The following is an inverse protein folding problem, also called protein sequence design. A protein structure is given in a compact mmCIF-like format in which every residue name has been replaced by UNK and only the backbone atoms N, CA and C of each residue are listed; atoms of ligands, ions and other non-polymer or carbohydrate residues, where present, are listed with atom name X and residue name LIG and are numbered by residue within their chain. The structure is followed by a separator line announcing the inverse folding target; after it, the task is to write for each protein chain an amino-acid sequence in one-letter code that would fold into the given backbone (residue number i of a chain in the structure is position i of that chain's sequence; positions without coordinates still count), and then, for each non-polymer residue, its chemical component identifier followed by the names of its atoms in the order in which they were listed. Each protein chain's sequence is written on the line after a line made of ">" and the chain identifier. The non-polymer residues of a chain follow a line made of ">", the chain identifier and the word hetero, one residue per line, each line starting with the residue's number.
data_IF_683094668463
#
_entry.id   IF_683094668463
#
_cell.length_a   1.000
_cell.length_b   1.000
_cell.length_c   1.000
_cell.angle_alpha   90.00
_cell.angle_beta   90.00
_cell.angle_gamma   90.00
#
_symmetry.space_group_name_H-M   'P 1'
#
loop_
_entity.id
_entity.type
_entity.pdbx_description
1 polymer ?
#
# COMPACT_ATOMS: atom_id res chain seq x y z
N UNK A 1 42.70 1.75 20.44
CA UNK A 1 43.39 0.68 20.23
C UNK A 1 42.33 0.28 18.83
N UNK A 2 43.87 0.14 18.00
CA UNK A 2 43.14 -0.97 16.59
C UNK A 2 42.96 -2.53 16.69
N UNK A 3 41.51 -3.03 17.12
CA UNK A 3 41.89 -4.04 16.96
C UNK A 3 42.01 -5.02 15.59
N UNK A 4 43.40 -5.69 15.26
CA UNK A 4 43.57 -6.36 14.11
C UNK A 4 42.61 -7.94 14.55
N UNK A 5 42.05 -8.00 13.21
CA UNK A 5 41.48 -8.91 13.53
C UNK A 5 41.75 -10.41 12.81
N UNK A 6 42.62 -11.41 13.39
CA UNK A 6 43.61 -13.05 13.29
C UNK A 6 42.80 -13.34 11.95
N UNK A 7 42.89 -13.55 11.20
CA UNK A 7 42.13 -14.29 9.99
C UNK A 7 42.61 -16.05 9.99
N UNK A 8 42.95 -16.62 11.06
CA UNK A 8 43.59 -17.32 10.96
C UNK A 8 42.87 -18.94 10.93
N UNK A 9 41.40 -19.05 11.09
CA UNK A 9 40.62 -20.27 11.16
C UNK A 9 39.34 -20.05 9.96
N UNK A 10 39.07 -18.93 9.06
CA UNK A 10 38.43 -18.59 8.69
C UNK A 10 38.48 -18.85 7.50
N UNK A 11 37.56 -19.76 6.11
CA UNK A 11 37.60 -19.75 4.96
C UNK A 11 37.26 -18.53 4.37
N UNK A 12 38.35 -18.22 3.03
CA UNK A 12 38.10 -16.84 2.59
C UNK A 12 37.14 -16.11 2.10
N UNK A 13 35.79 -17.26 2.01
CA UNK A 13 34.10 -16.64 1.68
C UNK A 13 33.58 -16.42 2.89
N UNK A 14 34.53 -16.60 3.58
CA UNK A 14 33.27 -16.77 5.59
C UNK A 14 33.80 -14.96 5.73
N UNK A 15 34.81 -15.11 5.16
CA UNK A 15 35.79 -13.74 5.52
C UNK A 15 34.77 -12.45 5.21
N UNK A 16 34.78 -12.75 3.64
CA UNK A 16 34.11 -11.86 2.91
C UNK A 16 32.26 -11.21 3.18
N UNK A 17 32.04 -12.41 4.28
CA UNK A 17 29.62 -12.34 4.34
C UNK A 17 30.54 -11.18 5.33
N UNK A 18 31.28 -11.53 6.74
CA UNK A 18 31.82 -10.46 7.86
C UNK A 18 31.75 -9.07 7.45
N UNK A 19 33.02 -9.07 6.15
CA UNK A 19 33.57 -7.79 5.93
C UNK A 19 32.39 -6.89 5.69
N UNK A 20 31.39 -7.40 4.21
CA UNK A 20 30.11 -7.08 3.86
C UNK A 20 29.07 -6.76 5.17
N UNK A 21 29.25 -6.96 6.04
CA UNK A 21 27.89 -7.18 7.18
C UNK A 21 28.56 -5.38 8.34
N UNK A 22 30.13 -6.18 8.58
CA UNK A 22 30.91 -4.74 9.05
C UNK A 22 30.75 -3.23 7.71
N UNK A 23 30.78 -3.25 6.27
CA UNK A 23 30.39 -2.38 6.04
C UNK A 23 29.25 -1.69 6.26
N UNK A 24 27.75 -2.50 6.50
CA UNK A 24 26.96 -1.98 6.48
C UNK A 24 26.63 -1.66 7.71
N UNK A 25 27.27 -1.58 8.78
CA UNK A 25 27.74 -0.08 9.85
C UNK A 25 28.05 0.75 9.90
N UNK A 26 28.90 1.25 9.21
CA UNK A 26 30.09 2.42 8.79
C UNK A 26 29.25 3.06 9.21
N UNK A 27 29.86 4.48 9.56
CA UNK A 27 29.21 5.83 9.57
C UNK A 27 28.99 6.63 8.05
N UNK A 28 29.84 6.17 7.43
CA UNK A 28 29.52 6.53 5.72
C UNK A 28 28.16 6.12 5.19
N UNK A 29 27.21 6.93 5.10
CA UNK A 29 25.95 6.28 4.74
C UNK A 29 26.21 5.81 3.05
N UNK A 30 27.22 6.59 2.47
CA UNK A 30 27.09 5.68 0.94
C UNK A 30 27.63 4.18 1.28
N UNK A 31 28.56 3.94 1.46
CA UNK A 31 29.37 2.48 2.17
C UNK A 31 28.43 1.26 2.78
N UNK A 32 26.99 2.18 3.73
CA UNK A 32 26.41 1.49 3.75
C UNK A 32 25.63 0.91 2.84
N UNK A 33 25.26 1.65 2.12
CA UNK A 33 23.75 1.39 1.04
C UNK A 33 24.68 0.73 -0.12
N UNK A 34 25.63 0.78 -0.68
CA UNK A 34 26.39 -0.28 -1.66
C UNK A 34 26.39 -1.37 -0.74
N UNK A 35 27.09 -1.97 0.57
CA UNK A 35 27.24 -2.87 0.96
C UNK A 35 25.74 -3.48 1.30
N UNK A 36 24.94 -3.05 1.63
CA UNK A 36 23.45 -3.40 1.11
C UNK A 36 22.82 -4.35 -0.09
N UNK A 37 23.42 -2.67 -1.15
CA UNK A 37 22.90 -4.00 -2.53
C UNK A 37 23.91 -4.78 -2.48
N UNK A 38 25.40 -4.91 -2.52
CA UNK A 38 25.78 -6.16 -2.72
C UNK A 38 25.52 -7.44 -2.18
N UNK A 39 25.12 -6.95 -0.69
CA UNK A 39 24.52 -8.35 -0.06
C UNK A 39 23.35 -8.95 -0.77
N UNK A 40 22.25 -8.14 -1.30
CA UNK A 40 21.31 -7.93 -2.06
C UNK A 40 21.11 -9.03 -3.60
N UNK A 41 22.55 -8.71 -3.94
CA UNK A 41 22.29 -9.61 -5.19
C UNK A 41 23.81 -10.56 -5.39
N UNK A 42 23.93 -11.07 -3.76
CA UNK A 42 24.65 -12.59 -3.94
C UNK A 42 24.08 -13.32 -3.57
N UNK A 43 23.51 -14.00 -4.60
CA UNK A 43 22.71 -15.33 -4.97
C UNK A 43 23.43 -16.21 -4.92
N UNK A 44 24.90 -16.59 -4.70
CA UNK A 44 25.63 -17.41 -4.68
C UNK A 44 26.33 -18.29 -3.45
N UNK A 45 25.55 -17.39 -2.39
CA UNK A 45 25.92 -18.03 -1.11
C UNK A 45 24.75 -19.39 -0.62
N UNK A 46 25.46 -20.43 0.13
CA UNK A 46 25.28 -21.11 0.96
C UNK A 46 24.31 -20.74 1.39
N UNK A 47 23.46 -22.10 2.40
CA UNK A 47 22.17 -21.31 3.06
C UNK A 47 22.88 -20.97 4.36
N UNK A 48 23.60 -21.20 4.90
CA UNK A 48 24.47 -20.92 6.16
C UNK A 48 24.94 -19.25 6.14
N UNK A 49 25.29 -18.98 5.11
CA UNK A 49 25.83 -17.50 4.99
C UNK A 49 24.75 -16.77 5.09
N UNK A 50 23.75 -16.63 4.48
CA UNK A 50 22.37 -15.96 4.84
C UNK A 50 21.94 -15.64 5.77
N UNK A 51 22.16 -16.75 6.49
CA UNK A 51 21.63 -17.21 7.98
C UNK A 51 22.17 -16.67 9.20
N UNK A 52 23.75 -16.38 9.18
CA UNK A 52 24.56 -15.99 9.39
C UNK A 52 24.49 -14.38 9.26
N UNK A 53 24.05 -13.73 8.25
CA UNK A 53 23.30 -12.21 8.26
C UNK A 53 22.21 -12.11 8.99
N UNK A 54 21.43 -13.19 8.35
CA UNK A 54 20.15 -12.80 9.09
C UNK A 54 19.74 -12.63 10.36
N UNK A 55 20.71 -13.18 11.30
CA UNK A 55 20.69 -13.50 13.14
C UNK A 55 21.80 -12.39 13.12
N UNK A 56 22.76 -11.64 12.42
CA UNK A 56 23.32 -10.70 12.75
C UNK A 56 22.97 -9.40 12.43
N UNK A 57 22.11 -9.45 11.15
CA UNK A 57 21.92 -8.03 10.75
C UNK A 57 21.26 -6.87 12.24
N UNK A 58 21.70 -6.00 11.75
CA UNK A 58 21.00 -4.90 12.48
C UNK A 58 19.76 -4.33 11.82
N UNK A 59 18.30 -3.67 12.71
CA UNK A 59 17.42 -3.32 11.71
C UNK A 59 17.34 -2.34 10.40
N UNK A 60 18.62 -1.36 10.85
CA UNK A 60 18.34 -0.90 9.85
C UNK A 60 19.31 -1.36 8.53
N UNK A 61 19.91 -2.91 8.28
CA UNK A 61 20.56 -3.11 7.41
C UNK A 61 19.37 -4.38 6.81
N UNK A 62 18.33 -5.05 7.50
CA UNK A 62 17.34 -5.61 7.83
C UNK A 62 16.35 -5.13 6.86
N UNK A 63 16.24 -3.59 7.18
CA UNK A 63 15.46 -3.05 6.43
C UNK A 63 15.51 -2.53 4.98
N UNK A 64 17.13 -2.67 4.87
CA UNK A 64 17.56 -2.31 3.56
C UNK A 64 17.31 -3.29 2.45
N UNK A 65 17.89 -4.58 3.57
CA UNK A 65 17.83 -5.96 2.45
C UNK A 65 16.25 -5.96 2.04
N UNK A 66 14.64 -5.41 3.08
CA UNK A 66 13.89 -5.59 2.87
C UNK A 66 13.18 -5.04 1.35
N UNK A 67 13.82 -3.89 1.73
CA UNK A 67 13.56 -2.90 0.31
C UNK A 67 14.82 -3.18 -0.76
N UNK A 68 15.05 -4.40 -0.73
CA UNK A 68 16.23 -4.26 -2.08
C UNK A 68 15.66 -5.40 -2.98
N UNK A 69 15.86 -5.04 -4.35
CA UNK A 69 14.71 -5.62 -5.41
C UNK A 69 14.71 -7.54 -5.54
N UNK A 70 16.16 -7.48 -5.50
CA UNK A 70 17.25 -8.95 -5.57
C UNK A 70 16.34 -9.69 -4.18
N UNK A 71 16.66 -9.17 -3.06
CA UNK A 71 16.49 -9.79 -1.46
C UNK A 71 16.43 -11.09 -1.63
N UNK A 72 17.05 -11.91 -0.84
CA UNK A 72 16.91 -13.03 -0.85
C UNK A 72 16.17 -13.60 0.36
N UNK A 73 15.04 -14.83 0.41
CA UNK A 73 14.66 -14.69 1.51
C UNK A 73 14.49 -15.28 2.75
N UNK A 74 16.41 -16.42 2.97
CA UNK A 74 16.73 -16.45 4.01
C UNK A 74 17.38 -15.15 4.77
N UNK A 75 17.46 -14.03 4.07
CA UNK A 75 18.12 -13.17 4.94
C UNK A 75 16.76 -12.56 6.43
N UNK A 76 15.60 -13.19 6.02
CA UNK A 76 14.32 -13.00 6.86
C UNK A 76 14.40 -13.93 7.90
N UNK A 77 14.58 -14.32 9.18
CA UNK A 77 14.33 -15.14 9.82
C UNK A 77 12.84 -15.34 10.00
N UNK A 78 12.41 -16.03 10.72
CA UNK A 78 10.52 -16.55 10.94
C UNK A 78 10.50 -15.52 11.97
N UNK A 79 8.64 -15.43 12.15
CA UNK A 79 8.85 -14.39 13.45
C UNK A 79 8.79 -14.90 14.66
N UNK A 80 8.75 -14.32 15.68
CA UNK A 80 9.55 -14.92 16.79
C UNK A 80 8.03 -15.37 17.26
N UNK A 81 8.20 -17.02 17.92
CA UNK A 81 7.04 -17.47 18.67
C UNK A 81 6.05 -16.07 19.58
N UNK A 82 4.70 -16.64 19.14
CA UNK A 82 3.52 -15.42 20.12
C UNK A 82 3.22 -16.32 21.24
N UNK A 83 3.46 -15.26 22.12
CA UNK A 83 2.89 -15.87 23.46
C UNK A 83 1.49 -16.18 23.81
N UNK A 84 1.82 -17.53 24.99
CA UNK A 84 0.04 -18.04 24.61
C UNK A 84 -0.60 -17.03 24.96
N UNK A 85 -2.01 -17.10 24.68
CA UNK A 85 -3.63 -16.47 25.41
C UNK A 85 -3.64 -16.62 26.52
N UNK A 86 -4.41 -16.03 26.98
CA UNK A 86 -4.78 -16.23 28.53
C UNK A 86 -6.13 -17.27 28.30
N UNK A 87 -5.97 -18.27 29.41
CA UNK A 87 -6.89 -19.76 30.04
C UNK A 87 -8.45 -19.06 29.24
N UNK A 88 -8.94 -19.75 28.16
CA UNK A 88 -10.52 -19.52 28.07
C UNK A 88 -10.18 -17.86 27.08
N UNK A 89 -9.53 -17.55 26.63
CA UNK A 89 -9.52 -16.19 25.93
C UNK A 89 -9.62 -16.52 23.76
N UNK A 90 -10.22 -15.72 23.46
CA UNK A 90 -10.34 -16.20 22.13
C UNK A 90 -9.71 -14.91 21.12
N UNK A 91 -8.86 -14.82 19.90
CA UNK A 91 -8.00 -13.96 19.45
C UNK A 91 -8.91 -12.67 19.50
N UNK A 92 -10.30 -12.70 18.84
CA UNK A 92 -11.15 -12.04 18.95
C UNK A 92 -11.47 -11.19 20.25
N UNK A 93 -11.44 -11.49 20.97
CA UNK A 93 -11.66 -11.32 22.57
C UNK A 93 -10.46 -10.33 23.03
N UNK A 94 -9.66 -10.79 23.04
CA UNK A 94 -8.35 -9.44 23.22
C UNK A 94 -8.13 -8.68 22.27
N UNK A 95 -8.31 -8.79 20.85
CA UNK A 95 -8.97 -7.41 20.21
C UNK A 95 -9.87 -6.40 20.77
N UNK A 96 -10.83 -7.14 21.11
CA UNK A 96 -12.23 -6.62 21.68
C UNK A 96 -11.29 -5.77 22.94
N UNK A 97 -10.88 -6.24 23.83
CA UNK A 97 -10.43 -5.84 24.85
C UNK A 97 -9.22 -4.68 24.60
N UNK A 98 -8.44 -5.01 23.61
CA UNK A 98 -7.68 -3.81 23.44
C UNK A 98 -7.87 -2.36 22.42
N UNK A 99 -9.16 -2.79 21.85
CA UNK A 99 -9.75 -1.62 21.20
C UNK A 99 -10.88 -0.95 22.37
N UNK A 100 -11.19 -1.67 23.08
CA UNK A 100 -11.71 -0.72 24.39
C UNK A 100 -10.67 -0.23 25.12
N UNK A 101 -9.58 -0.47 25.33
CA UNK A 101 -8.32 -0.04 26.38
C UNK A 101 -7.78 1.30 25.44
N UNK A 102 -8.41 1.52 24.28
CA UNK A 102 -7.56 2.83 23.13
C UNK A 102 -8.55 4.58 23.78
N UNK A 103 -7.78 5.21 23.42
CA UNK A 103 -8.38 6.31 24.20
C UNK A 103 -9.45 6.71 23.50
N UNK A 104 -10.56 6.81 23.48
CA UNK A 104 -11.99 7.64 23.04
C UNK A 104 -11.86 8.96 22.59
N UNK A 105 -10.98 9.29 23.18
CA UNK A 105 -11.34 11.37 22.77
C UNK A 105 -11.04 11.58 21.22
N UNK A 106 -11.36 12.46 20.82
CA UNK A 106 -10.91 13.48 19.83
C UNK A 106 -11.18 11.99 18.27
N UNK A 107 -11.93 11.27 18.45
CA UNK A 107 -12.36 10.37 17.36
C UNK A 107 -14.06 11.22 16.73
N UNK A 108 -13.70 10.88 15.39
CA UNK A 108 -14.74 11.23 14.39
C UNK A 108 -15.44 10.18 14.61
N UNK A 109 -16.99 10.84 14.21
CA UNK A 109 -18.20 10.08 13.80
C UNK A 109 -18.16 8.53 13.33
N UNK A 110 -17.90 8.77 12.50
CA UNK A 110 -16.95 7.23 12.02
C UNK A 110 -16.75 6.66 12.80
N UNK A 111 -15.55 7.02 13.23
CA UNK A 111 -14.68 5.89 14.00
C UNK A 111 -15.38 5.67 15.79
N UNK A 112 -16.19 6.30 16.12
CA UNK A 112 -17.20 6.34 17.32
C UNK A 112 -18.37 5.39 16.43
N UNK A 113 -18.87 5.14 15.31
CA UNK A 113 -19.52 3.99 14.79
C UNK A 113 -18.89 2.92 14.67
N UNK A 114 -17.62 2.88 14.45
CA UNK A 114 -17.40 1.73 14.36
C UNK A 114 -16.20 1.03 15.41
N UNK A 115 -16.05 1.91 16.57
CA UNK A 115 -15.90 1.72 17.52
C UNK A 115 -17.01 0.67 18.47
N UNK A 116 -17.80 1.54 18.54
CA UNK A 116 -19.21 0.60 18.83
C UNK A 116 -19.49 -0.22 18.44
N UNK A 117 -19.79 -0.81 16.69
CA UNK A 117 -19.99 -1.99 16.37
C UNK A 117 -19.08 -3.07 17.19
N UNK A 118 -17.76 -3.13 16.81
CA UNK A 118 -17.03 -3.83 17.03
C UNK A 118 -16.84 -3.94 18.96
N UNK A 119 -17.39 -3.31 19.86
CA UNK A 119 -17.80 -3.30 21.31
C UNK A 119 -19.04 -3.95 21.57
N UNK A 120 -19.93 -3.39 20.68
CA UNK A 120 -21.71 -4.03 20.77
C UNK A 120 -21.49 -5.54 20.40
N UNK A 121 -21.93 -6.22 22.11
CA UNK A 121 -21.74 -7.30 22.02
C UNK A 121 -23.34 -8.45 21.51
N UNK A 122 -24.24 -7.68 20.55
CA UNK A 122 -25.51 -8.21 20.26
C UNK A 122 -25.12 -8.81 18.42
N UNK A 123 -25.05 -9.55 17.91
CA UNK A 123 -25.48 -10.45 16.91
C UNK A 123 -26.24 -9.47 15.54
N UNK A 124 -27.63 -9.49 16.63
CA UNK A 124 -28.35 -8.65 15.69
C UNK A 124 -28.53 -7.12 15.18
N UNK A 125 -27.51 -6.08 15.80
CA UNK A 125 -26.92 -5.08 15.27
C UNK A 125 -26.20 -4.74 14.01
N UNK A 126 -25.10 -5.81 13.71
CA UNK A 126 -24.33 -6.43 12.70
C UNK A 126 -25.11 -7.22 11.85
N UNK A 127 -26.10 -7.41 12.06
CA UNK A 127 -26.63 -8.55 10.58
C UNK A 127 -27.89 -7.44 9.73
N UNK A 128 -28.35 -6.81 10.81
CA UNK A 128 -29.21 -5.63 10.28
C UNK A 128 -28.82 -4.77 9.03
N UNK A 129 -27.25 -4.62 9.86
CA UNK A 129 -26.86 -3.61 8.74
C UNK A 129 -25.72 -3.81 7.20
N UNK A 130 -25.85 -5.05 7.47
CA UNK A 130 -25.21 -6.05 6.41
C UNK A 130 -26.14 -5.43 5.15
N UNK A 131 -27.40 -4.95 5.16
CA UNK A 131 -28.15 -4.73 4.20
C UNK A 131 -28.19 -3.25 3.78
N UNK A 132 -27.17 -2.25 4.12
CA UNK A 132 -27.31 -0.70 3.99
C UNK A 132 -26.22 -0.18 3.56
N UNK A 133 -24.97 -1.16 3.56
CA UNK A 133 -23.61 -0.93 2.40
C UNK A 133 -24.08 -0.88 0.26
N UNK A 134 -24.35 0.24 0.23
CA UNK A 134 -24.44 0.49 -1.34
C UNK A 134 -22.98 0.19 -2.13
N UNK A 135 -22.80 -1.49 -1.97
CA UNK A 135 -21.91 -1.43 -2.88
C UNK A 135 -22.35 -1.63 -4.50
N UNK A 136 -22.38 -0.49 -5.26
CA UNK A 136 -21.86 -0.36 -6.35
C UNK A 136 -20.75 -0.78 -7.41
N UNK A 137 -21.11 -1.75 -7.76
CA UNK A 137 -19.91 -2.40 -8.58
C UNK A 137 -19.64 -4.19 -8.46
N UNK A 138 -20.44 -5.06 -8.00
CA UNK A 138 -20.67 -6.53 -8.20
C UNK A 138 -22.09 -6.93 -7.65
N UNK A 139 -22.13 -7.96 -8.05
CA UNK A 139 -23.48 -8.56 -8.08
C UNK A 139 -24.35 -8.79 -6.46
N UNK A 140 -25.22 -7.17 -6.34
CA UNK A 140 -25.66 -7.02 -5.20
C UNK A 140 -26.92 -8.21 -4.99
N UNK A 141 -26.43 -8.87 -3.99
CA UNK A 141 -27.68 -9.98 -3.28
C UNK A 141 -27.73 -10.03 -2.23
N UNK A 142 -28.25 -9.79 -1.14
CA UNK A 142 -28.03 -9.66 0.49
C UNK A 142 -28.39 -10.83 0.63
N UNK A 143 -27.26 -11.51 1.03
CA UNK A 143 -27.13 -12.94 1.69
C UNK A 143 -27.66 -12.51 3.32
N UNK A 144 -28.85 -12.06 3.81
CA UNK A 144 -29.15 -11.83 4.55
C UNK A 144 -30.18 -12.70 5.37
N UNK A 145 -30.33 -14.52 4.71
CA UNK A 145 -30.93 -15.28 5.23
C UNK A 145 -30.07 -16.54 6.32
N UNK A 146 -29.19 -15.91 7.13
CA UNK A 146 -29.22 -17.11 8.75
C UNK A 146 -29.05 -15.96 10.04
N UNK A 147 -30.30 -16.39 10.66
CA UNK A 147 -29.84 -16.24 11.97
C UNK A 147 -28.58 -16.88 12.79
N UNK A 148 -27.54 -16.30 12.50
CA UNK A 148 -26.65 -16.69 12.78
C UNK A 148 -25.68 -15.89 13.69
N UNK A 149 -25.16 -15.86 14.68
CA UNK A 149 -23.66 -15.37 15.22
C UNK A 149 -22.88 -14.92 14.02
N UNK A 150 -22.69 -13.55 14.36
CA UNK A 150 -21.35 -13.11 13.39
C UNK A 150 -20.28 -13.67 13.23
N UNK A 151 -20.05 -13.93 12.08
CA UNK A 151 -18.58 -14.68 12.04
C UNK A 151 -17.40 -13.94 12.89
N UNK A 152 -16.30 -14.00 13.64
CA UNK A 152 -15.46 -14.18 14.37
C UNK A 152 -14.53 -12.71 13.22
N UNK A 153 -14.21 -13.09 11.97
CA UNK A 153 -13.72 -12.07 11.18
C UNK A 153 -14.25 -10.85 10.79
N UNK A 154 -15.59 -10.65 10.91
CA UNK A 154 -16.57 -9.36 10.77
C UNK A 154 -16.04 -8.38 12.23
N UNK A 155 -16.12 -8.98 13.23
CA UNK A 155 -16.06 -8.11 14.45
C UNK A 155 -14.40 -7.72 14.52
N UNK A 156 -13.80 -8.65 13.44
CA UNK A 156 -12.32 -8.72 14.05
C UNK A 156 -11.93 -7.64 12.80
N UNK A 157 -12.48 -7.81 11.57
CA UNK A 157 -12.39 -5.98 10.59
C UNK A 157 -12.95 -4.91 11.57
N UNK A 158 -13.93 -4.70 12.21
CA UNK A 158 -14.50 -3.52 12.69
C UNK A 158 -13.21 -3.07 13.82
N UNK A 159 -12.77 -4.14 14.74
CA UNK A 159 -11.81 -3.62 15.71
C UNK A 159 -10.33 -3.26 14.71
N UNK A 160 -10.21 -3.17 13.62
CA UNK A 160 -8.92 -3.12 12.95
C UNK A 160 -9.38 -2.36 12.00
N UNK A 161 -10.34 -1.98 11.78
CA UNK A 161 -11.07 -0.49 11.24
C UNK A 161 -11.00 1.02 11.96
N UNK A 162 -11.56 0.65 13.63
CA UNK A 162 -11.66 1.64 14.44
C UNK A 162 -10.11 2.26 14.88
N UNK A 163 -9.00 1.52 14.20
CA UNK A 163 -7.25 1.44 14.96
C UNK A 163 -6.92 2.69 13.72
N UNK A 164 -6.81 3.78 14.63
CA UNK A 164 -6.48 5.32 13.99
C UNK A 164 -4.75 5.10 14.23
N UNK A 165 -3.53 6.24 13.73
CA UNK A 165 -2.50 6.27 13.99
C UNK A 165 -2.50 6.46 15.10
N UNK A 166 -3.09 7.76 16.17
CA UNK A 166 -2.54 8.30 17.21
C UNK A 166 -2.78 7.20 18.23
N UNK A 167 -3.39 5.89 17.87
CA UNK A 167 -3.67 4.77 18.84
C UNK A 167 -2.43 3.91 18.64
N UNK A 168 -1.43 4.02 18.17
CA UNK A 168 -0.24 2.99 18.11
C UNK A 168 0.45 3.04 19.16
N UNK A 169 0.65 3.96 20.23
CA UNK A 169 1.56 3.60 21.23
C UNK A 169 0.80 2.83 22.48
N UNK A 170 -0.43 3.34 22.51
CA UNK A 170 -1.19 2.02 23.11
C UNK A 170 -1.67 0.85 22.67
N UNK A 171 -1.59 0.19 21.70
CA UNK A 171 -1.48 -0.95 20.64
C UNK A 171 -0.09 -1.39 20.77
N UNK A 172 0.76 -0.95 20.59
CA UNK A 172 1.92 -1.61 21.66
C UNK A 172 2.18 -2.01 22.72
N UNK A 173 2.09 -1.01 23.33
CA UNK A 173 1.91 -1.24 25.20
C UNK A 173 1.09 -2.62 25.79
N UNK A 174 -0.31 -2.64 24.89
CA UNK A 174 -0.65 -3.62 25.10
C UNK A 174 -0.71 -5.10 24.31
N UNK A 175 0.41 -4.98 23.96
CA UNK A 175 1.04 -6.51 23.10
C UNK A 175 0.30 -6.30 21.74
N UNK A 176 -0.44 -5.68 21.04
CA UNK A 176 -1.00 -5.44 19.70
C UNK A 176 -0.69 -6.01 18.61
N UNK A 177 1.65 -5.63 18.76
CA UNK A 177 1.99 -6.14 17.74
C UNK A 177 2.17 -7.71 17.27
N UNK A 178 1.89 -8.72 18.50
CA UNK A 178 1.97 -9.60 18.81
C UNK A 178 0.17 -10.65 18.21
N UNK A 179 -0.68 -10.01 19.16
CA UNK A 179 -2.20 -10.15 18.34
C UNK A 179 -2.51 -9.83 17.02
N UNK A 180 -1.72 -8.20 16.61
CA UNK A 180 -1.86 -8.70 14.76
C UNK A 180 -0.93 -9.76 13.98
N UNK A 181 -0.19 -10.23 14.71
CA UNK A 181 0.31 -12.00 13.69
C UNK A 181 -0.29 -12.90 14.11
N UNK A 182 -0.43 -12.88 15.07
CA UNK A 182 -1.92 -14.05 15.23
C UNK A 182 -2.97 -13.71 14.54
N UNK A 183 -3.46 -12.31 14.57
CA UNK A 183 -4.96 -12.85 13.43
C UNK A 183 -4.10 -12.99 11.64
N UNK A 184 -2.92 -12.18 11.38
CA UNK A 184 -2.16 -12.31 9.98
C UNK A 184 -2.17 -13.90 10.24
N UNK A 185 -1.41 -14.71 11.08
CA UNK A 185 -1.57 -15.98 10.67
C UNK A 185 -3.00 -16.99 10.43
N UNK A 186 -3.68 -16.41 10.96
CA UNK A 186 -5.23 -17.24 11.30
C UNK A 186 -5.94 -16.78 9.99
N UNK A 187 -5.83 -15.78 9.64
CA UNK A 187 -6.68 -15.24 8.19
C UNK A 187 -6.08 -14.85 7.28
N UNK A 188 -5.00 -15.85 6.45
CA UNK A 188 -4.14 -15.94 5.58
C UNK A 188 -5.41 -15.81 4.32
N UNK A 189 -6.60 -16.84 4.92
CA UNK A 189 -6.91 -16.96 3.28
C UNK A 189 -8.16 -15.57 3.27
N UNK A 190 -8.55 -14.57 4.08
CA UNK A 190 -8.82 -13.04 4.37
C UNK A 190 -8.30 -11.95 3.94
N UNK A 191 -7.98 -12.08 2.67
CA UNK A 191 -7.65 -10.70 1.88
C UNK A 191 -7.80 -9.04 2.49
N UNK A 192 -9.19 -9.30 3.57
CA UNK A 192 -9.74 -7.91 3.69
C UNK A 192 -8.79 -7.74 5.18
N UNK A 193 -8.57 -9.05 5.86
CA UNK A 193 -8.30 -8.45 7.33
C UNK A 193 -6.65 -8.38 7.26
N UNK A 194 -6.40 -9.33 6.29
CA UNK A 194 -5.06 -9.43 5.76
C UNK A 194 -4.11 -7.50 5.31
N UNK A 195 -4.84 -7.18 4.68
CA UNK A 195 -4.62 -5.42 4.42
C UNK A 195 -5.00 -4.60 5.39
N UNK A 196 -6.64 -4.83 6.41
CA UNK A 196 -6.40 -4.19 7.63
C UNK A 196 -5.40 -4.33 8.73
N UNK A 197 -5.08 -5.24 9.20
CA UNK A 197 -3.61 -5.43 9.94
C UNK A 197 -2.42 -4.89 9.36
N UNK A 198 -2.15 -5.13 7.97
CA UNK A 198 -0.82 -4.07 7.34
C UNK A 198 -0.91 -2.68 7.55
N UNK A 199 -2.64 -2.33 7.16
CA UNK A 199 -2.75 -0.82 7.53
C UNK A 199 -2.74 -0.57 8.96
N UNK A 200 -2.74 -0.93 9.77
CA UNK A 200 -1.92 -0.78 11.03
C UNK A 200 -0.91 -0.91 11.41
N UNK A 201 -0.35 -1.52 10.86
CA UNK A 201 1.38 -1.64 10.96
C UNK A 201 2.29 -0.31 10.59
N UNK A 202 1.36 -0.10 9.03
CA UNK A 202 2.01 0.93 8.18
C UNK A 202 1.61 2.19 8.98
N UNK A 203 0.77 2.42 9.87
CA UNK A 203 0.53 3.71 10.67
C UNK A 203 1.26 3.64 11.85
N UNK A 204 1.41 2.43 12.45
CA UNK A 204 2.66 2.46 13.63
C UNK A 204 4.11 2.93 13.13
N UNK A 205 4.45 2.26 12.02
CA UNK A 205 5.68 2.60 11.42
C UNK A 205 5.79 4.19 10.97
N UNK A 206 4.85 4.89 11.04
CA UNK A 206 4.80 6.57 11.33
C UNK A 206 5.30 6.98 12.51
N UNK A 207 5.40 6.05 13.49
CA UNK A 207 6.16 6.74 14.28
C UNK A 207 7.46 5.58 14.76
N UNK A 208 8.84 7.00 14.42
CA UNK A 208 10.39 6.33 14.84
C UNK A 208 10.32 5.37 15.77
N UNK A 209 9.74 6.25 16.83
CA UNK A 209 10.28 5.54 18.40
C UNK A 209 9.57 3.72 18.53
N UNK A 210 8.46 3.75 17.94
CA UNK A 210 8.21 2.19 17.63
C UNK A 210 8.86 1.03 17.00
N UNK A 211 9.83 1.65 16.33
CA UNK A 211 10.58 0.85 14.77
C UNK A 211 11.11 -0.34 15.35
N UNK A 212 11.45 -0.20 16.88
CA UNK A 212 12.77 -1.35 16.90
C UNK A 212 11.53 -2.33 17.55
N UNK A 213 10.29 -1.97 18.12
CA UNK A 213 9.52 -2.73 18.32
C UNK A 213 8.81 -3.53 17.10
N UNK A 214 8.37 -3.17 15.86
CA UNK A 214 8.06 -3.22 14.70
C UNK A 214 8.91 -4.34 14.66
N UNK A 215 10.40 -4.35 14.20
CA UNK A 215 11.47 -5.43 13.71
C UNK A 215 11.06 -6.09 14.61
N UNK A 216 11.91 -6.18 16.27
CA UNK A 216 11.46 -7.27 16.91
C UNK A 216 10.70 -8.27 17.35
N UNK A 217 9.27 -7.72 16.91
CA UNK A 217 8.25 -8.39 16.54
C UNK A 217 8.61 -9.32 15.01
N UNK A 218 9.29 -9.33 14.29
CA UNK A 218 9.24 -9.72 12.62
C UNK A 218 8.69 -9.38 11.86
N UNK A 219 7.84 -8.08 11.91
CA UNK A 219 6.84 -7.75 10.87
C UNK A 219 7.55 -7.06 9.90
N UNK A 220 9.27 -7.07 9.83
CA UNK A 220 9.83 -6.53 8.85
C UNK A 220 9.92 -7.56 7.77
N UNK A 221 10.24 -8.83 8.20
CA UNK A 221 10.21 -10.58 7.74
C UNK A 221 8.98 -10.49 6.84
N UNK A 222 7.68 -10.13 7.54
CA UNK A 222 6.10 -10.24 6.99
C UNK A 222 6.36 -9.50 5.60
N UNK A 223 6.63 -7.88 6.18
CA UNK A 223 6.56 -7.31 5.39
C UNK A 223 7.46 -7.38 3.72
N UNK A 224 8.49 -7.80 4.09
CA UNK A 224 9.32 -8.32 2.93
C UNK A 224 9.19 -9.54 1.86
N UNK A 225 8.21 -10.10 2.65
CA UNK A 225 7.61 -11.19 2.14
C UNK A 225 6.22 -10.53 0.56
N UNK A 226 5.52 -10.11 1.50
CA UNK A 226 3.97 -9.44 1.28
C UNK A 226 4.85 -8.34 0.36
N UNK A 227 5.85 -7.35 0.05
CA UNK A 227 6.21 -6.62 -1.15
C UNK A 227 6.11 -6.96 -1.97
N UNK A 228 6.42 -8.78 -2.16
CA UNK A 228 6.26 -9.52 -3.67
C UNK A 228 5.27 -9.86 -3.84
N UNK A 229 4.29 -9.65 -3.07
CA UNK A 229 2.67 -10.42 -3.24
C UNK A 229 2.30 -10.05 -4.58
N UNK A 230 1.16 -10.98 -5.56
CA UNK A 230 0.66 -10.24 -6.53
C UNK A 230 -0.96 -9.78 -6.06
N UNK A 231 -0.96 -10.21 -5.03
CA UNK A 231 -1.98 -9.22 -4.15
C UNK A 231 -1.22 -7.79 -4.28
N UNK A 232 -2.29 -6.91 -4.72
CA UNK A 232 -1.49 -5.03 -5.15
C UNK A 232 -1.89 -4.77 -3.85
N UNK A 233 -3.09 -4.91 -2.85
CA UNK A 233 -3.00 -3.96 -1.87
C UNK A 233 -2.22 -4.31 -0.73
N UNK A 234 -2.23 -5.50 -0.49
CA UNK A 234 -1.01 -6.26 0.33
C UNK A 234 0.72 -5.77 -0.36
N UNK A 235 0.68 -5.72 -1.03
CA UNK A 235 2.56 -5.07 -1.67
C UNK A 235 2.67 -3.47 -1.40
N UNK A 236 1.26 -3.20 -1.47
CA UNK A 236 1.51 -1.53 -1.75
C UNK A 236 1.58 -1.12 -0.20
N UNK A 237 0.85 -2.08 1.04
CA UNK A 237 0.64 -1.92 2.34
C UNK A 237 2.15 -2.21 2.55
N UNK A 238 2.47 -3.17 2.01
CA UNK A 238 4.20 -3.31 2.87
C UNK A 238 5.20 -2.25 2.12
N UNK A 239 4.93 -2.01 1.25
CA UNK A 239 5.86 -1.31 0.69
C UNK A 239 5.78 0.18 1.48
N UNK A 240 4.78 0.65 1.03
CA UNK A 240 4.51 2.06 2.37
C UNK A 240 5.13 1.53 3.85
N UNK A 241 4.91 0.42 4.57
CA UNK A 241 4.83 0.17 5.77
C UNK A 241 6.76 -0.01 5.47
N UNK A 242 7.43 -0.41 4.75
CA UNK A 242 8.83 -0.76 4.58
C UNK A 242 9.71 0.37 4.56
N UNK A 243 8.85 1.37 3.70
CA UNK A 243 9.46 2.74 3.93
C UNK A 243 9.44 3.95 4.64
N UNK A 244 8.26 3.66 5.14
CA UNK A 244 8.39 4.48 6.91
C UNK A 244 9.16 3.91 7.31
N UNK A 245 9.72 2.55 7.63
CA UNK A 245 10.71 1.94 8.56
C UNK A 245 12.07 2.62 7.97
N UNK A 246 11.74 2.70 6.82
CA UNK A 246 13.41 2.90 6.07
C UNK A 246 13.61 4.96 6.39
N UNK A 247 14.18 5.08 7.76
CA UNK A 247 14.80 6.49 8.18
C UNK A 247 16.04 6.49 6.96
N UNK A 248 17.07 5.30 6.67
CA UNK A 248 17.92 6.13 5.75
C UNK A 248 18.18 6.32 4.95
N UNK A 249 16.98 6.07 3.82
CA UNK A 249 16.77 6.87 2.47
C UNK A 249 15.29 7.57 2.18
N UNK A 250 14.78 7.14 3.06
CA UNK A 250 13.11 8.54 2.94
C UNK A 250 13.14 9.24 4.37
N UNK A 251 13.10 10.18 3.82
CA UNK A 251 12.63 11.28 5.00
C UNK A 251 11.38 11.55 4.82
N UNK A 252 10.46 11.06 4.05
CA UNK A 252 8.90 11.48 3.63
C UNK A 252 8.30 10.18 4.83
N UNK A 253 7.15 10.57 5.27
CA UNK A 253 5.96 9.83 6.36
C UNK A 253 4.88 9.66 4.96
N UNK A 254 4.50 8.62 4.66
CA UNK A 254 3.47 8.07 3.77
C UNK A 254 2.54 7.63 4.73
N UNK A 255 1.57 8.65 4.88
CA UNK A 255 0.14 8.39 5.61
C UNK A 255 -0.76 7.53 5.54
N UNK A 256 -1.81 7.14 6.48
CA UNK A 256 -2.70 6.06 5.38
C UNK A 256 -3.62 6.93 4.27
N UNK A 257 -3.63 5.80 3.22
CA UNK A 257 -4.41 6.23 1.85
C UNK A 257 -3.35 6.83 0.58
N UNK A 258 -2.47 6.92 1.31
CA UNK A 258 -1.20 7.11 0.57
C UNK A 258 -0.36 5.77 0.04
N UNK A 259 -0.35 5.24 -1.44
CA UNK A 259 0.18 3.79 -1.95
C UNK A 259 1.91 4.77 -2.75
N UNK A 260 2.74 4.21 -1.98
CA UNK A 260 4.00 4.59 -3.12
C UNK A 260 3.68 3.20 -4.30
N UNK A 261 3.91 3.74 -5.88
CA UNK A 261 3.76 3.19 -6.57
C UNK A 261 5.10 2.38 -7.04
N UNK A 262 5.73 3.74 -7.09
CA UNK A 262 7.22 3.42 -7.63
C UNK A 262 8.62 5.02 -7.27
N UNK A 263 9.81 4.39 -6.78
CA UNK A 263 10.32 2.98 -6.47
C UNK A 263 9.22 2.92 -5.14
N UNK A 264 9.06 1.36 -5.37
CA UNK A 264 8.42 0.42 -3.94
C UNK A 264 10.08 -0.03 -3.23
N UNK A 265 11.26 -0.11 -3.74
CA UNK A 265 12.40 -0.48 -3.47
C UNK A 265 13.64 0.96 -3.48
N UNK A 266 14.85 0.87 -2.68
CA UNK A 266 15.78 1.55 -2.88
C UNK A 266 16.20 1.53 -4.12
N UNK A 267 16.46 2.81 -4.59
CA UNK A 267 17.39 3.02 -5.84
C UNK A 267 18.19 4.38 -5.88
N UNK A 268 19.35 3.92 -6.49
CA UNK A 268 20.20 4.78 -6.73
C UNK A 268 20.04 5.65 -7.92
N UNK A 269 18.95 5.68 -8.49
CA UNK A 269 18.32 6.08 -9.73
C UNK A 269 18.10 7.93 -9.06
N UNK A 270 18.23 8.97 -9.47
CA UNK A 270 17.83 10.42 -8.93
C UNK A 270 15.63 10.06 -9.56
N UNK A 271 15.32 11.23 -8.42
CA UNK A 271 14.37 11.25 -8.91
C UNK A 271 13.95 12.48 -9.29
N UNK A 272 13.20 12.63 -10.66
CA UNK A 272 13.06 13.54 -11.72
C UNK A 272 12.06 14.81 -11.36
N UNK A 273 10.85 13.71 -10.80
CA UNK A 273 9.57 14.28 -10.55
C UNK A 273 8.76 13.56 -9.76
N UNK A 274 7.82 13.88 -9.20
CA UNK A 274 6.25 13.15 -8.19
C UNK A 274 5.50 13.57 -9.58
N UNK A 275 4.56 11.94 -9.34
CA UNK A 275 3.28 12.19 -9.97
C UNK A 275 2.34 11.52 -9.22
N UNK A 276 1.55 12.71 -8.92
CA UNK A 276 0.42 12.07 -8.02
C UNK A 276 -0.89 11.53 -8.86
N UNK A 277 -1.27 10.44 -8.62
CA UNK A 277 -2.45 9.99 -8.92
C UNK A 277 -3.56 10.29 -7.36
N UNK A 278 -5.10 11.02 -7.97
CA UNK A 278 -5.72 11.40 -7.31
C UNK A 278 -7.17 10.73 -7.89
N UNK A 279 -8.20 10.31 -7.12
CA UNK A 279 -8.91 9.45 -8.00
C UNK A 279 -10.63 10.07 -7.23
N UNK A 280 -11.10 10.19 -8.13
CA UNK A 280 -12.69 11.06 -8.60
C UNK A 280 -13.42 10.14 -7.46
N UNK A 281 -14.73 10.53 -7.76
CA UNK A 281 -16.01 10.07 -6.55
C UNK A 281 -16.36 8.27 -6.87
N UNK A 282 -16.34 7.58 -6.14
CA UNK A 282 -16.23 6.60 -5.48
C UNK A 282 -15.16 5.75 -6.47
N UNK A 283 -14.02 6.22 -6.13
CA UNK A 283 -12.70 5.36 -7.10
C UNK A 283 -12.16 4.98 -5.80
N UNK A 284 -11.04 4.40 -6.07
CA UNK A 284 -9.75 3.83 -5.36
C UNK A 284 -8.36 3.87 -5.95
N UNK A 285 -7.43 3.77 -5.42
CA UNK A 285 -6.10 3.76 -6.03
C UNK A 285 -6.14 3.09 -6.67
N UNK A 286 -6.43 1.43 -6.56
CA UNK A 286 -6.52 0.25 -7.53
C UNK A 286 -7.53 -0.16 -8.26
N UNK A 287 -8.65 0.75 -8.46
CA UNK A 287 -10.27 0.59 -8.87
C UNK A 287 -10.02 1.11 -9.88
N UNK A 288 -8.79 2.55 -10.23
CA UNK A 288 -9.31 3.78 -11.15
C UNK A 288 -8.06 3.46 -11.87
N UNK A 289 -7.06 3.31 -10.88
CA UNK A 289 -6.08 3.26 -12.43
C UNK A 289 -5.38 1.75 -12.63
N UNK A 290 -6.43 0.93 -13.14
CA UNK A 290 -6.05 -0.07 -13.65
C UNK A 290 -6.19 -0.57 -14.85
N UNK A 291 -5.55 -1.44 -15.34
CA UNK A 291 -5.89 -2.15 -16.91
C UNK A 291 -7.27 -2.71 -16.88
N UNK A 292 -8.30 -2.18 -17.97
CA UNK A 292 -9.38 -2.65 -18.64
C UNK A 292 -9.71 -3.69 -18.78
N UNK A 293 -10.58 -4.24 -17.77
CA UNK A 293 -10.93 -5.50 -17.51
C UNK A 293 -11.56 -5.91 -19.09
N UNK A 294 -10.95 -7.37 -19.40
CA UNK A 294 -11.49 -8.17 -20.75
C UNK A 294 -12.47 -9.17 -20.02
N UNK A 295 -13.50 -9.64 -21.04
CA UNK A 295 -14.33 -10.95 -20.49
C UNK A 295 -13.54 -12.30 -19.96
N UNK A 296 -12.48 -11.95 -20.67
CA UNK A 296 -11.74 -13.32 -19.58
C UNK A 296 -11.10 -13.71 -18.85
N UNK A 297 -10.75 -12.29 -18.12
CA UNK A 297 -10.22 -11.81 -16.56
C UNK A 297 -11.35 -12.72 -15.80
N UNK A 298 -12.58 -12.47 -15.85
CA UNK A 298 -13.58 -12.41 -14.97
C UNK A 298 -14.09 -13.97 -14.90
N UNK A 299 -13.29 -14.64 -15.76
CA UNK A 299 -13.95 -16.39 -15.52
C UNK A 299 -12.70 -17.27 -15.31
N UNK A 300 -11.11 -16.69 -14.66
CA UNK A 300 -10.15 -17.44 -14.19
C UNK A 300 -9.48 -16.44 -12.80
N UNK A 301 -9.62 -17.31 -11.75
CA UNK A 301 -9.36 -16.66 -10.48
C UNK A 301 -7.36 -16.43 -10.49
N UNK A 302 -7.63 -15.83 -11.04
CA UNK A 302 -6.18 -15.58 -12.28
C UNK A 302 -4.88 -15.36 -11.18
N UNK A 303 -3.91 -16.01 -10.99
CA UNK A 303 -2.53 -15.87 -10.65
C UNK A 303 -2.34 -15.23 -12.13
N UNK A 304 -2.33 -13.56 -12.37
CA UNK A 304 -2.08 -13.06 -13.14
C UNK A 304 -0.61 -12.81 -13.77
N UNK A 305 0.21 -13.54 -14.51
CA UNK A 305 0.98 -13.04 -15.19
C UNK A 305 0.76 -11.72 -15.79
N UNK A 306 1.64 -10.57 -15.07
CA UNK A 306 1.75 -9.34 -15.07
C UNK A 306 2.42 -8.90 -16.45
N UNK A 307 2.71 -9.81 -17.36
CA UNK A 307 3.03 -9.68 -18.83
C UNK A 307 1.51 -9.41 -19.43
N UNK A 308 0.69 -10.14 -19.01
CA UNK A 308 -0.95 -10.31 -19.14
C UNK A 308 -1.80 -9.40 -19.11
N UNK A 309 -1.75 -8.94 -17.95
CA UNK A 309 -2.43 -7.89 -17.54
C UNK A 309 -1.98 -7.15 -15.96
N UNK A 310 -2.49 -5.58 -15.66
CA UNK A 310 -1.61 -4.95 -14.74
C UNK A 310 -2.61 -4.98 -13.66
N UNK A 311 -3.33 -5.18 -12.75
CA UNK A 311 -3.84 -4.44 -11.50
C UNK A 311 -3.60 -2.75 -11.11
N UNK A 312 -2.06 -2.20 -11.53
CA UNK A 312 -2.43 -1.43 -11.72
C UNK A 312 -0.91 -0.19 -12.62
N UNK A 313 -1.76 0.16 -13.51
CA UNK A 313 -0.56 0.64 -14.83
C UNK A 313 0.16 1.54 -14.47
N UNK A 314 -0.09 2.44 -13.28
CA UNK A 314 0.96 3.51 -12.76
C UNK A 314 2.14 2.96 -12.35
N UNK A 315 1.94 1.85 -11.33
CA UNK A 315 2.66 0.95 -10.76
C UNK A 315 3.81 -0.12 -11.93
N UNK A 316 2.98 -0.51 -13.26
CA UNK A 316 3.70 -1.10 -13.61
C UNK A 316 4.13 -0.68 -15.47
N UNK A 317 3.18 -0.58 -16.71
CA UNK A 317 3.66 0.40 -17.22
C UNK A 317 4.60 1.89 -17.08
N UNK A 318 4.01 2.59 -16.35
CA UNK A 318 4.46 4.09 -16.51
C UNK A 318 5.72 4.13 -15.64
N UNK A 319 5.88 3.11 -14.68
CA UNK A 319 7.26 2.74 -13.79
C UNK A 319 8.18 2.61 -14.39
N UNK A 320 7.90 1.32 -15.32
CA UNK A 320 8.64 1.17 -15.85
C UNK A 320 9.70 1.62 -17.54
N UNK A 321 8.30 2.80 -18.41
CA UNK A 321 8.65 3.75 -19.03
C UNK A 321 9.03 5.09 -18.54
N UNK A 322 9.12 5.47 -17.20
CA UNK A 322 9.85 6.65 -16.87
C UNK A 322 10.42 6.11 -15.16
N UNK A 323 11.14 5.78 -15.23
CA UNK A 323 11.80 5.10 -13.95
C UNK A 323 12.67 6.10 -12.90
N UNK A 324 12.59 7.05 -13.75
CA UNK A 324 12.84 8.47 -12.74
C UNK A 324 11.83 9.38 -12.06
N UNK A 325 10.33 8.42 -11.80
CA UNK A 325 9.86 8.87 -11.80
C UNK A 325 9.68 8.65 -9.96
N UNK A 326 8.68 9.47 -9.39
CA UNK A 326 8.15 9.09 -8.34
C UNK A 326 6.74 9.09 -8.15
N UNK A 327 6.07 7.84 -8.29
CA UNK A 327 4.76 7.49 -8.37
C UNK A 327 4.04 7.52 -7.23
N UNK A 328 2.91 7.92 -7.09
CA UNK A 328 2.23 8.25 -5.65
C UNK A 328 0.68 8.02 -6.25
N UNK A 329 0.04 7.05 -5.71
CA UNK A 329 -1.64 7.45 -5.45
C UNK A 329 -2.07 7.46 -4.10
N UNK A 330 -2.90 8.89 -3.99
CA UNK A 330 -3.92 9.31 -3.00
C UNK A 330 -5.09 8.75 -2.94
N UNK A 331 -5.18 7.88 -2.08
CA UNK A 331 -6.98 7.17 -1.90
C UNK A 331 -7.82 8.45 -0.54
N UNK A 332 -8.62 8.73 -1.04
CA UNK A 332 -9.31 9.45 -0.09
C UNK A 332 -11.26 9.16 -0.14
N UNK A 333 -11.88 9.08 1.27
CA UNK A 333 -12.96 8.81 1.20
C UNK A 333 -13.97 10.23 0.50
N UNK A 334 -14.79 9.48 -0.88
CA UNK A 334 -15.72 10.77 -1.11
C UNK A 334 -17.21 10.32 -1.04
N UNK A 335 -17.96 11.21 -0.83
CA UNK A 335 -19.51 10.98 -0.48
C UNK A 335 -19.79 12.42 -1.85
N UNK A 336 -20.57 11.76 -2.46
CA UNK A 336 -21.40 12.33 -3.28
C UNK A 336 -21.93 14.22 -2.94
N UNK A 337 -22.26 14.44 -1.60
CA UNK A 337 -22.91 15.74 -1.49
C UNK A 337 -21.08 16.34 -0.53
N UNK A 338 -20.35 16.00 -0.54
CA UNK A 338 -18.86 16.90 -0.09
C UNK A 338 -18.54 18.33 -0.46
N UNK A 339 -18.80 19.36 0.21
CA UNK A 339 -18.46 20.27 -0.57
C UNK A 339 -17.36 20.78 -0.44
N UNK A 340 -16.39 20.24 0.62
CA UNK A 340 -14.60 19.89 -0.22
C UNK A 340 -14.29 19.62 -1.55
N UNK A 341 -15.37 18.55 -2.68
CA UNK A 341 -14.71 18.31 -3.83
C UNK A 341 -15.14 19.65 -4.46
N UNK A 342 -15.98 20.45 -4.45
CA UNK A 342 -15.69 21.65 -5.34
C UNK A 342 -15.33 22.68 -4.91
N UNK A 343 -14.61 22.82 -3.73
CA UNK A 343 -13.49 24.16 -3.51
C UNK A 343 -12.41 23.18 -3.79
N UNK A 344 -12.33 21.64 -3.73
CA UNK A 344 -11.17 21.64 -4.30
C UNK A 344 -10.99 21.88 -5.94
N UNK A 345 -11.94 21.42 -6.96
CA UNK A 345 -12.01 21.62 -8.30
C UNK A 345 -11.94 23.59 -8.33
N UNK A 346 -12.70 24.19 -7.85
CA UNK A 346 -12.17 25.39 -7.50
C UNK A 346 -10.95 26.32 -7.47
N UNK A 347 -10.23 25.76 -6.47
CA UNK A 347 -8.81 25.96 -5.80
C UNK A 347 -7.73 25.44 -7.43
N UNK A 348 -7.94 24.25 -7.88
CA UNK A 348 -7.49 23.58 -8.67
C UNK A 348 -7.64 24.95 -10.22
N UNK A 349 -8.67 24.78 -10.65
CA UNK A 349 -8.77 25.51 -11.68
C UNK A 349 -7.79 27.31 -11.90
N UNK A 350 -8.63 27.91 -10.65
CA UNK A 350 -7.96 28.95 -10.24
C UNK A 350 -6.42 29.00 -10.18
N UNK A 351 -5.29 28.03 -9.60
CA UNK A 351 -4.54 27.62 -9.61
C UNK A 351 -3.67 27.27 -10.82
N UNK A 352 -4.43 26.48 -11.58
CA UNK A 352 -3.88 26.45 -12.93
C UNK A 352 -3.98 27.24 -13.65
N UNK A 353 -4.77 28.11 -13.81
CA UNK A 353 -5.03 29.88 -14.79
C UNK A 353 -3.33 30.63 -14.38
N UNK A 354 -3.70 30.65 -12.75
CA UNK A 354 -2.44 31.58 -12.15
C UNK A 354 -0.89 31.12 -12.81
N UNK A 355 -0.86 29.84 -12.55
CA UNK A 355 0.62 29.26 -12.51
C UNK A 355 0.82 29.13 -14.20
N UNK A 356 0.02 28.98 -15.23
CA UNK A 356 -0.18 28.72 -16.37
C UNK A 356 0.09 27.40 -17.04
N UNK A 357 -0.28 26.00 -16.37
CA UNK A 357 -0.24 25.27 -15.66
C UNK A 357 -0.29 24.69 -17.28
N UNK A 358 0.46 23.04 -17.87
CA UNK A 358 -0.16 22.60 -19.07
C UNK A 358 -1.28 21.68 -18.18
N UNK A 359 -2.21 21.94 -19.62
CA UNK A 359 -3.62 21.00 -18.77
C UNK A 359 -3.91 20.30 -19.94
N UNK A 360 -3.95 18.54 -19.55
CA UNK A 360 -4.72 17.70 -20.64
C UNK A 360 -5.72 17.16 -20.04
N UNK A 361 -7.21 17.28 -20.39
CA UNK A 361 -8.12 16.32 -20.37
C UNK A 361 -8.77 15.41 -21.43
N UNK A 362 -9.35 14.74 -21.06
CA UNK A 362 -9.56 13.54 -21.56
C UNK A 362 -11.43 13.57 -20.98
N UNK A 363 -12.44 13.29 -21.87
CA UNK A 363 -14.00 13.58 -21.86
C UNK A 363 -14.19 12.07 -22.53
N UNK A 364 -15.38 11.10 -22.05
CA UNK A 364 -15.80 10.21 -22.59
C UNK A 364 -16.91 10.57 -23.35
N UNK A 365 -17.05 9.79 -24.69
CA UNK A 365 -18.16 9.82 -25.69
C UNK A 365 -19.13 9.03 -25.32
N UNK A 366 -18.78 7.64 -24.32
CA UNK A 366 -20.11 6.67 -24.51
C UNK A 366 -20.46 6.64 -22.93
N UNK A 367 -21.32 6.47 -23.29
CA UNK A 367 -22.61 6.67 -22.23
C UNK A 367 -22.11 5.19 -21.06
N UNK A 368 -22.52 5.19 -20.08
CA UNK A 368 -22.14 4.26 -19.00
C UNK A 368 -23.42 3.89 -18.27
N UNK A 369 -23.55 2.74 -18.47
CA UNK A 369 -24.66 1.50 -18.26
C UNK A 369 -24.67 1.27 -16.31
N UNK A 370 -25.85 2.13 -16.01
CA UNK A 370 -26.20 1.90 -14.56
C UNK A 370 -27.58 0.79 -14.19
N UNK A 371 -26.24 -0.61 -13.88
CA UNK A 371 -27.90 -1.78 -13.99
C UNK A 371 -28.36 -2.19 -15.71
N UNK A 372 -29.11 -2.90 -15.53
CA UNK A 372 -29.78 -3.07 -17.01
C UNK A 372 -30.42 -2.53 -18.23
N UNK A 373 -30.71 -1.64 -17.27
CA UNK A 373 -31.74 -0.01 -17.92
C UNK A 373 -31.18 0.76 -17.86
N UNK A 374 -30.51 1.48 -17.35
CA UNK A 374 -29.90 3.01 -17.28
C UNK A 374 -29.23 3.43 -18.41
N UNK A 375 -28.61 3.93 -18.96
CA UNK A 375 -27.46 4.23 -19.98
C UNK A 375 -27.58 5.65 -19.90
N UNK A 376 -26.57 6.31 -19.15
CA UNK A 376 -26.25 7.70 -18.80
C UNK A 376 -24.91 8.56 -19.12
N UNK A 377 -24.72 9.50 -19.86
CA UNK A 377 -23.43 10.29 -19.70
C UNK A 377 -23.36 11.08 -18.49
N UNK A 378 -22.33 10.79 -17.98
CA UNK A 378 -21.97 10.73 -16.52
C UNK A 378 -21.25 11.92 -16.52
N UNK A 379 -20.37 12.01 -17.09
CA UNK A 379 -20.21 13.52 -17.60
C UNK A 379 -19.97 14.38 -18.80
N UNK A 380 -21.07 15.01 -19.05
CA UNK A 380 -21.12 15.62 -20.50
C UNK A 380 -19.91 16.72 -21.05
N UNK A 381 -19.96 16.48 -22.43
CA UNK A 381 -18.99 17.20 -22.78
C UNK A 381 -18.61 18.70 -22.61
N UNK A 382 -19.85 19.63 -22.15
CA UNK A 382 -19.95 21.00 -22.03
C UNK A 382 -19.64 21.29 -20.19
N UNK A 383 -19.68 19.94 -19.46
CA UNK A 383 -19.03 19.78 -17.75
C UNK A 383 -17.74 19.53 -17.80
N UNK A 384 -17.28 18.74 -18.98
CA UNK A 384 -16.01 18.65 -18.63
C UNK A 384 -14.97 19.84 -19.16
N UNK A 385 -15.23 20.46 -19.76
CA UNK A 385 -14.45 21.86 -20.37
C UNK A 385 -13.86 22.93 -19.22
N UNK A 386 -13.30 22.68 -18.60
CA UNK A 386 -12.77 23.26 -17.86
C UNK A 386 -12.17 25.29 -18.27
N UNK A 387 -12.24 25.20 -19.77
CA UNK A 387 -11.81 25.92 -20.55
C UNK A 387 -9.88 26.35 -20.21
N UNK A 388 -9.46 25.07 -19.72
CA UNK A 388 -8.18 25.43 -19.69
C UNK A 388 -7.27 24.12 -20.09
N UNK A 389 -6.34 24.12 -21.12
CA UNK A 389 -5.71 23.11 -21.48
C UNK A 389 -6.36 22.45 -22.90
N UNK A 390 -5.71 21.29 -23.28
CA UNK A 390 -6.73 20.52 -24.54
C UNK A 390 -7.62 19.42 -24.10
N UNK A 391 -8.75 19.67 -24.51
CA UNK A 391 -10.13 18.78 -24.06
C UNK A 391 -10.12 17.84 -25.30
N UNK A 392 -9.59 16.42 -25.09
CA UNK A 392 -10.01 15.45 -26.55
C UNK A 392 -10.97 14.49 -26.31
N UNK A 393 -12.12 14.58 -26.96
CA UNK A 393 -12.84 13.22 -26.10
C UNK A 393 -12.25 11.57 -26.68
N UNK A 394 -12.88 11.13 -26.01
CA UNK A 394 -12.30 9.70 -26.10
C UNK A 394 -13.54 8.80 -26.18
N UNK A 395 -13.37 8.06 -27.22
CA UNK A 395 -14.52 6.82 -27.31
C UNK A 395 -14.60 5.55 -26.19
N UNK A 396 -15.16 5.66 -24.87
CA UNK A 396 -14.80 4.97 -23.94
C UNK A 396 -16.25 5.55 -23.39
N UNK A 397 -16.29 4.81 -22.00
CA UNK A 397 -17.52 5.00 -20.96
C UNK A 397 -16.55 5.66 -19.76
N UNK A 398 -17.20 6.26 -18.71
CA UNK A 398 -16.60 6.59 -17.66
C UNK A 398 -16.41 5.47 -16.78
N UNK A 399 -16.41 4.22 -16.72
CA UNK A 399 -15.93 3.36 -15.99
C UNK A 399 -14.32 3.02 -16.72
N UNK A 400 -14.37 3.32 -17.48
CA UNK A 400 -12.91 2.69 -18.65
C UNK A 400 -11.97 3.89 -18.61
N UNK A 401 -12.72 5.13 -18.96
CA UNK A 401 -11.62 6.63 -19.25
C UNK A 401 -10.39 6.25 -18.28
N UNK A 402 -10.46 5.97 -17.30
CA UNK A 402 -9.04 5.97 -16.15
C UNK A 402 -8.36 4.28 -17.43
N UNK A 403 -8.82 3.65 -17.71
CA UNK A 403 -8.37 2.24 -18.10
C UNK A 403 -7.84 2.06 -19.03
N UNK A 404 -6.49 2.29 -18.93
CA UNK A 404 -6.26 2.02 -20.81
C UNK A 404 -6.21 0.51 -20.83
N UNK A 405 -6.36 -0.18 -22.45
CA UNK A 405 -6.68 -1.49 -22.44
C UNK A 405 -5.47 -2.17 -22.78
N UNK A 406 -4.45 -1.48 -23.25
CA UNK A 406 -3.00 -1.87 -23.54
C UNK A 406 -1.89 -0.70 -23.67
N UNK A 407 -0.77 -1.11 -23.44
CA UNK A 407 0.21 0.38 -23.51
C UNK A 407 -0.03 0.73 -24.70
N UNK A 408 -0.22 0.41 -25.89
CA UNK A 408 -0.22 1.21 -26.60
C UNK A 408 -1.59 2.00 -27.47
N UNK A 409 -2.64 1.97 -26.29
CA UNK A 409 -3.95 2.66 -26.11
C UNK A 409 -3.87 3.79 -25.82
N UNK A 410 -4.47 4.91 -27.12
CA UNK A 410 -4.49 6.20 -26.94
C UNK A 410 -4.59 6.78 -25.86
N UNK A 411 -5.00 6.57 -24.42
CA UNK A 411 -5.17 7.24 -23.20
C UNK A 411 -4.12 7.05 -22.95
N UNK A 412 -2.89 5.92 -22.96
CA UNK A 412 -1.45 5.72 -22.28
C UNK A 412 -0.55 6.48 -22.78
N UNK A 413 -0.48 6.22 -24.30
CA UNK A 413 0.45 6.85 -25.24
C UNK A 413 0.30 8.19 -24.66
N UNK A 414 -1.18 8.87 -25.02
CA UNK A 414 -1.18 10.38 -24.91
C UNK A 414 -0.77 10.69 -23.30
N UNK A 415 -0.97 9.97 -22.25
CA UNK A 415 -0.77 10.54 -20.87
C UNK A 415 0.78 10.54 -20.83
N UNK A 416 1.13 8.96 -21.33
CA UNK A 416 2.72 9.32 -21.45
C UNK A 416 3.84 10.28 -21.77
N UNK A 417 3.61 10.47 -23.44
CA UNK A 417 3.74 11.76 -23.83
C UNK A 417 3.84 13.04 -22.92
N UNK A 418 2.54 13.69 -22.45
CA UNK A 418 2.49 14.47 -21.67
C UNK A 418 3.23 15.02 -20.47
N UNK A 419 3.51 13.82 -19.80
CA UNK A 419 4.42 13.08 -18.67
C UNK A 419 5.96 13.83 -19.15
N UNK A 420 6.26 12.90 -20.30
CA UNK A 420 7.32 13.20 -20.76
C UNK A 420 7.77 14.69 -21.76
N UNK A 421 7.08 15.03 -22.17
CA UNK A 421 7.44 16.84 -22.84
C UNK A 421 7.13 17.08 -21.77
N UNK A 422 6.73 17.34 -20.59
CA UNK A 422 6.08 18.22 -19.44
C UNK A 422 7.95 18.09 -18.59
N UNK A 423 8.37 17.08 -18.62
CA UNK A 423 9.76 16.28 -17.51
C UNK A 423 11.20 17.28 -18.74
N UNK A 424 10.59 17.34 -19.73
CA UNK A 424 11.58 17.68 -21.16
C UNK A 424 11.72 19.02 -20.81
N UNK A 425 10.77 19.91 -20.90
CA UNK A 425 10.74 21.16 -20.91
C UNK A 425 11.49 21.40 -19.46
N UNK A 426 11.10 21.39 -18.51
CA UNK A 426 11.76 21.73 -17.10
C UNK A 426 13.06 21.13 -16.74
N UNK A 427 13.66 20.35 -17.60
CA UNK A 427 15.00 19.93 -17.25
C UNK A 427 15.79 20.58 -18.63
N UNK A 428 15.19 21.53 -19.63
CA UNK A 428 15.92 22.03 -20.70
C UNK A 428 15.41 23.83 -20.36
N UNK A 429 15.09 24.04 -18.84
CA UNK A 429 15.53 24.98 -18.80
C UNK A 429 16.35 25.16 -17.41
#
# INVERSE_FOLDING_TARGET
>A
MSHSFSTVDIEDHDCAVWLLLRKTREDNKAARLEAVQEMSQAHHWHDYQYRVIAQACDPRTLIGLARSKESDRRFFLPPPPLPFLKEDSSTEEELRHLLASLPQTELDECLQYFTSLALSESSQSLAAQKGGLWCFGGNGLPYAESFGEVPSATVEMFCLEAIIPSHCDHIEAGGGLQLLQRLYQLHKDCPKVQRNIMRVIGNMALNEHLHPAIVRSGWVSIMAEALKSYHIMEASHAARTLANLDRETVCEKYQDGVYVLHPQCRTSQPIKADVLFIHGLMGAAFKTWRQKDSERVLTENALVDEDRYTTCWPKTWLAKDCPALRIISVEYDTSLNCPALKTLQDDFVEFAKDKNFQVLNFVETQPTFIGSMIKLHIVPVESADLGIGDLIPVDVNHLDICKPKTKDAFLYQRTLQFICETLARDLGN
#
